data_IF_626130273075
#
_entry.id   IF_626130273075
#
_cell.length_a   1.000
_cell.length_b   1.000
_cell.length_c   1.000
_cell.angle_alpha   90.00
_cell.angle_beta   90.00
_cell.angle_gamma   90.00
#
_symmetry.space_group_name_H-M   'P 1'
#
loop_
_entity.id
_entity.type
_entity.pdbx_description
1 polymer ?
#
# COMPACT_ATOMS: atom_id res chain seq x y z
N UNK A 1 -7.45 -21.72 4.31
CA UNK A 1 -5.70 -20.85 4.46
C UNK A 1 -5.29 -21.52 3.89
N UNK A 2 -4.46 -20.62 3.20
CA UNK A 2 -3.24 -21.27 2.34
C UNK A 2 -1.78 -20.84 2.85
N UNK A 3 -1.41 -21.73 3.27
CA UNK A 3 0.15 -21.54 3.99
C UNK A 3 1.37 -21.44 2.09
N UNK A 4 2.03 -20.42 1.91
CA UNK A 4 2.96 -20.51 1.04
C UNK A 4 4.39 -20.72 1.95
N UNK A 5 5.10 -21.55 1.68
CA UNK A 5 6.33 -21.76 2.22
C UNK A 5 7.44 -21.08 0.99
N UNK A 6 8.62 -20.45 1.38
CA UNK A 6 8.93 -19.65 0.66
C UNK A 6 10.63 -20.03 0.99
N UNK A 7 11.88 -21.01 0.22
CA UNK A 7 13.09 -21.47 0.24
C UNK A 7 13.53 -19.81 0.98
N UNK A 8 14.53 -19.74 2.00
CA UNK A 8 15.40 -18.56 2.20
C UNK A 8 16.75 -19.25 2.24
N UNK A 9 17.93 -18.28 2.16
CA UNK A 9 19.45 -18.81 2.46
C UNK A 9 19.37 -17.58 3.77
N UNK A 10 19.92 -17.88 4.62
CA UNK A 10 20.46 -16.76 5.99
C UNK A 10 21.40 -16.23 5.08
N UNK A 11 21.91 -14.88 5.32
CA UNK A 11 23.00 -14.11 5.37
C UNK A 11 23.40 -13.44 6.51
N UNK A 12 23.26 -14.00 7.80
CA UNK A 12 23.30 -13.17 8.92
C UNK A 12 22.47 -12.37 9.57
N UNK A 13 22.29 -11.73 10.60
CA UNK A 13 21.48 -10.77 11.56
C UNK A 13 20.04 -10.45 11.29
N UNK A 14 19.55 -12.00 11.30
CA UNK A 14 18.19 -12.13 10.79
C UNK A 14 17.91 -11.89 9.41
N UNK A 15 18.87 -11.89 7.80
CA UNK A 15 18.46 -11.45 6.71
C UNK A 15 18.77 -12.99 6.07
N UNK A 16 17.59 -12.68 4.85
CA UNK A 16 17.62 -14.01 4.30
C UNK A 16 17.43 -13.57 2.51
N UNK A 17 17.77 -14.24 1.69
CA UNK A 17 17.95 -14.34 0.44
C UNK A 17 16.66 -15.06 -0.13
N UNK A 18 15.54 -14.86 -0.77
CA UNK A 18 14.53 -15.51 -1.25
C UNK A 18 14.82 -15.49 -2.81
N UNK A 19 14.03 -16.75 -3.16
CA UNK A 19 14.04 -16.29 -4.72
C UNK A 19 13.36 -15.80 -5.38
N UNK A 20 13.76 -14.99 -6.06
CA UNK A 20 12.60 -13.59 -6.95
C UNK A 20 11.62 -14.51 -7.88
N UNK A 21 10.32 -14.84 -8.00
CA UNK A 21 9.43 -15.78 -9.05
C UNK A 21 10.14 -14.53 -10.07
N UNK A 22 9.95 -15.20 -11.22
CA UNK A 22 10.57 -14.61 -13.12
C UNK A 22 9.29 -13.61 -13.20
N UNK A 23 9.52 -12.20 -13.10
CA UNK A 23 8.94 -10.98 -13.67
C UNK A 23 8.38 -11.14 -15.14
N UNK A 24 7.02 -11.37 -15.01
CA UNK A 24 6.24 -11.35 -16.33
C UNK A 24 6.52 -12.14 -17.67
N UNK A 25 6.18 -12.02 -18.97
CA UNK A 25 6.34 -12.74 -20.27
C UNK A 25 7.45 -12.81 -20.78
N UNK A 26 8.29 -14.19 -20.95
CA UNK A 26 9.45 -14.01 -21.56
C UNK A 26 9.24 -13.07 -22.92
N UNK A 27 10.24 -12.03 -23.42
CA UNK A 27 10.51 -11.73 -24.18
C UNK A 27 10.98 -12.67 -25.45
N UNK A 28 10.29 -12.74 -26.48
CA UNK A 28 10.28 -14.31 -27.68
C UNK A 28 11.69 -13.77 -27.75
N UNK A 29 12.57 -12.75 -27.92
CA UNK A 29 14.04 -12.53 -28.47
C UNK A 29 14.62 -11.23 -27.70
N UNK A 30 15.72 -12.35 -26.78
CA UNK A 30 16.34 -11.20 -25.87
C UNK A 30 17.28 -11.98 -24.78
N UNK A 31 18.66 -11.61 -24.44
CA UNK A 31 19.83 -12.08 -23.27
C UNK A 31 18.36 -12.98 -22.39
N UNK A 32 18.93 -14.21 -22.10
CA UNK A 32 17.59 -14.48 -20.51
C UNK A 32 18.11 -13.84 -19.64
N UNK A 33 17.25 -13.09 -18.75
CA UNK A 33 17.49 -12.62 -17.36
C UNK A 33 17.72 -14.06 -16.79
N UNK A 34 18.93 -13.72 -15.77
CA UNK A 34 19.18 -14.82 -14.93
C UNK A 34 18.04 -15.27 -14.21
N UNK A 35 18.54 -16.81 -14.21
CA UNK A 35 17.83 -17.82 -14.24
C UNK A 35 17.22 -17.79 -12.31
N UNK A 36 17.76 -17.11 -11.50
CA UNK A 36 17.41 -17.06 -10.09
C UNK A 36 18.36 -15.74 -9.77
N UNK A 37 16.88 -13.82 -9.94
CA UNK A 37 17.02 -13.42 -9.36
C UNK A 37 17.11 -13.71 -7.30
N UNK A 38 18.26 -13.03 -7.00
CA UNK A 38 17.55 -13.03 -5.27
C UNK A 38 17.29 -12.34 -4.75
N UNK A 39 16.02 -11.94 -3.91
CA UNK A 39 15.55 -10.78 -3.57
C UNK A 39 15.95 -10.78 -2.10
N UNK A 40 16.38 -9.51 -1.68
CA UNK A 40 16.54 -9.48 -0.49
C UNK A 40 15.50 -9.47 0.53
N UNK A 41 15.35 -10.32 1.42
CA UNK A 41 13.82 -10.17 2.77
C UNK A 41 14.67 -9.51 3.79
N UNK A 42 13.92 -8.59 4.31
CA UNK A 42 14.59 -7.94 5.68
C UNK A 42 13.29 -7.93 6.57
N UNK A 43 11.85 -8.74 6.34
CA UNK A 43 10.94 -8.58 7.14
C UNK A 43 11.18 -8.62 8.45
N UNK A 44 12.25 -9.12 9.27
CA UNK A 44 12.65 -9.31 10.72
C UNK A 44 13.45 -7.90 10.96
N UNK A 45 13.74 -7.23 9.88
CA UNK A 45 13.96 -5.75 10.45
C UNK A 45 13.04 -4.45 10.10
N UNK A 46 11.71 -5.13 9.42
CA UNK A 46 10.62 -4.50 9.30
C UNK A 46 9.61 -4.79 11.01
N UNK A 47 10.15 -5.90 11.02
CA UNK A 47 9.10 -6.54 12.55
C UNK A 47 9.95 -5.86 13.97
N UNK A 48 11.45 -5.56 13.84
CA UNK A 48 11.68 -4.62 14.51
C UNK A 48 11.71 -2.92 15.17
N UNK A 49 11.88 -2.78 13.60
CA UNK A 49 11.06 -1.37 12.99
C UNK A 49 9.55 -1.17 14.07
N UNK A 50 8.69 -1.98 13.41
CA UNK A 50 7.08 -1.75 14.00
C UNK A 50 6.83 -1.83 15.54
N UNK A 51 8.21 -3.41 16.01
CA UNK A 51 7.92 -3.18 17.42
C UNK A 51 8.79 -1.97 18.21
N UNK A 52 9.35 -1.25 17.62
CA UNK A 52 10.30 0.09 18.07
C UNK A 52 8.95 1.52 17.92
N UNK A 53 8.56 0.93 16.40
CA UNK A 53 7.40 2.29 16.83
C UNK A 53 6.10 2.31 17.33
N UNK A 54 5.62 0.89 17.67
CA UNK A 54 4.59 0.31 18.73
C UNK A 54 4.70 1.04 20.13
N UNK A 55 6.40 0.59 20.59
CA UNK A 55 6.81 1.50 22.27
C UNK A 55 6.74 2.44 21.75
N UNK A 56 7.42 3.46 20.84
CA UNK A 56 7.20 5.17 20.88
C UNK A 56 6.26 5.70 20.87
N UNK A 57 4.97 5.00 20.01
CA UNK A 57 3.54 6.01 19.50
C UNK A 57 2.80 5.84 20.83
N UNK A 58 2.11 7.07 20.55
CA UNK A 58 1.11 6.57 21.48
C UNK A 58 -0.39 5.06 21.23
N UNK A 59 -0.44 4.81 22.65
CA UNK A 59 -1.16 3.78 22.43
C UNK A 59 -2.28 3.72 21.70
N UNK A 60 -2.98 4.98 21.54
CA UNK A 60 -4.25 4.94 20.60
C UNK A 60 -3.55 5.25 19.16
N UNK A 61 -2.37 5.37 18.40
CA UNK A 61 -1.83 4.99 17.01
C UNK A 61 -2.01 4.48 16.13
N UNK A 62 -2.55 5.44 14.77
CA UNK A 62 -3.76 4.94 13.99
C UNK A 62 -3.02 4.21 12.35
N UNK A 63 -1.70 4.33 12.47
CA UNK A 63 -0.72 4.28 11.23
C UNK A 63 -0.86 2.92 11.15
N UNK A 64 -1.05 1.75 11.70
CA UNK A 64 -1.55 0.70 11.21
C UNK A 64 -2.78 0.09 10.39
N UNK A 65 -3.98 0.84 11.40
CA UNK A 65 -5.03 1.31 10.71
C UNK A 65 -5.21 1.82 9.57
N UNK A 66 -4.46 3.40 9.34
CA UNK A 66 -4.32 3.82 8.47
C UNK A 66 -3.68 2.76 6.83
N UNK A 67 -2.60 2.01 7.04
CA UNK A 67 -2.28 0.74 6.69
C UNK A 67 -2.87 -0.30 5.30
N UNK A 68 -4.12 -0.71 6.89
CA UNK A 68 -5.01 -1.60 6.41
C UNK A 68 -6.14 -0.97 5.79
N UNK A 69 -7.00 0.07 5.99
CA UNK A 69 -7.91 1.10 5.12
C UNK A 69 -7.47 1.06 3.75
N UNK A 70 -5.85 1.69 3.81
CA UNK A 70 -4.90 2.01 2.17
C UNK A 70 -5.16 0.85 1.53
N UNK A 71 -4.49 -0.19 2.58
CA UNK A 71 -4.65 -1.80 1.48
C UNK A 71 -5.89 -2.57 0.78
N UNK A 72 -7.15 -2.07 1.69
CA UNK A 72 -8.29 -2.59 0.63
C UNK A 72 -8.60 -1.77 -0.10
N UNK A 73 -8.68 -0.30 0.05
CA UNK A 73 -8.90 0.72 -0.70
C UNK A 73 -8.51 0.00 -2.29
N UNK A 74 -6.84 -0.28 -2.44
CA UNK A 74 -6.54 -0.21 -3.19
C UNK A 74 -7.01 -1.98 -3.69
N UNK A 75 -7.19 -3.17 -3.32
CA UNK A 75 -7.76 -4.41 -3.24
C UNK A 75 -8.92 -3.86 -4.14
N UNK A 76 -9.93 -3.38 -3.50
CA UNK A 76 -10.93 -3.10 -3.88
C UNK A 76 -11.55 -2.19 -5.05
N UNK A 77 -10.51 -1.35 -5.15
CA UNK A 77 -10.41 -0.63 -6.45
C UNK A 77 -9.66 -1.40 -7.70
N UNK A 78 -8.57 -2.66 -7.54
CA UNK A 78 -8.43 -3.46 -8.53
C UNK A 78 -9.62 -4.63 -9.37
N UNK A 79 -10.34 -4.88 -8.43
CA UNK A 79 -11.62 -5.55 -8.65
C UNK A 79 -12.08 -5.00 -10.30
N UNK A 80 -12.32 -3.30 -10.23
CA UNK A 80 -12.91 -2.86 -11.14
C UNK A 80 -11.93 -2.12 -12.05
N UNK A 81 -10.50 -2.31 -12.01
CA UNK A 81 -9.74 -2.05 -12.89
C UNK A 81 -9.86 -3.03 -14.48
N UNK A 82 -9.71 -2.37 -15.48
CA UNK A 82 -9.43 -3.18 -17.06
C UNK A 82 -8.02 -3.45 -17.02
N UNK A 83 -7.54 -4.72 -17.87
CA UNK A 83 -6.32 -5.37 -18.36
C UNK A 83 -5.87 -4.15 -19.63
N UNK A 84 -4.66 -4.10 -19.04
CA UNK A 84 -3.54 -4.78 -18.90
C UNK A 84 -3.16 -3.89 -17.29
N UNK A 85 -4.21 -2.82 -16.74
CA UNK A 85 -3.75 -1.79 -15.52
C UNK A 85 -4.19 -2.60 -14.35
N UNK A 86 -4.83 -3.38 -14.58
CA UNK A 86 -5.19 -3.67 -13.10
C UNK A 86 -4.30 -4.70 -12.41
N UNK A 87 -3.59 -5.60 -13.59
CA UNK A 87 -2.56 -6.53 -12.85
C UNK A 87 -0.82 -5.48 -12.22
N UNK A 88 -0.99 -4.16 -13.53
CA UNK A 88 0.17 -3.07 -12.79
C UNK A 88 -0.44 -2.55 -11.66
N UNK A 89 -1.72 -2.32 -11.17
CA UNK A 89 -2.27 -1.49 -10.02
C UNK A 89 -1.41 -2.45 -8.57
N UNK A 90 -2.26 -3.96 -8.64
CA UNK A 90 -1.72 -4.61 -7.61
C UNK A 90 -0.04 -4.45 -7.43
N UNK A 91 1.03 -4.43 -8.21
CA UNK A 91 2.37 -4.52 -8.40
C UNK A 91 2.82 -3.18 -8.08
N UNK A 92 2.33 -1.38 -8.56
CA UNK A 92 2.98 -0.66 -8.58
C UNK A 92 2.23 -0.34 -6.71
N UNK A 93 1.02 -0.34 -6.53
CA UNK A 93 0.53 -0.26 -5.15
C UNK A 93 0.96 -1.22 -4.60
N UNK A 94 1.67 -2.49 -4.36
CA UNK A 94 2.06 -3.56 -3.85
C UNK A 94 2.03 -3.08 -2.14
N UNK A 95 2.13 -4.33 -1.37
CA UNK A 95 2.17 -4.14 0.32
C UNK A 95 3.22 -3.93 0.62
N UNK A 96 4.36 -3.97 0.34
CA UNK A 96 5.69 -3.19 0.42
C UNK A 96 5.73 -1.99 0.15
N UNK A 97 5.18 -1.53 -0.78
CA UNK A 97 5.34 -0.04 -1.48
C UNK A 97 4.64 1.19 -0.30
N UNK A 98 3.08 0.43 -0.28
CA UNK A 98 2.39 0.65 1.04
C UNK A 98 2.81 0.94 2.19
N UNK A 99 3.68 0.08 2.63
CA UNK A 99 4.07 -0.29 4.47
C UNK A 99 5.74 0.94 4.37
N UNK A 100 6.35 0.52 3.10
CA UNK A 100 7.35 1.48 3.02
C UNK A 100 7.18 3.07 3.03
N UNK A 101 6.33 3.94 2.39
CA UNK A 101 5.44 5.17 2.26
C UNK A 101 5.39 5.32 4.11
N UNK A 102 4.31 4.12 4.64
CA UNK A 102 3.98 4.14 5.87
C UNK A 102 5.35 4.36 6.78
N UNK A 103 6.47 3.58 6.44
CA UNK A 103 7.69 3.89 7.80
C UNK A 103 8.28 5.46 7.37
N UNK A 104 8.50 6.07 5.64
CA UNK A 104 8.86 7.10 5.43
C UNK A 104 8.43 8.30 6.34
N UNK A 105 7.14 7.84 6.02
CA UNK A 105 5.87 9.35 6.95
C UNK A 105 6.09 9.14 8.41
N UNK A 106 6.22 8.44 9.26
CA UNK A 106 6.65 7.98 10.30
C UNK A 106 7.54 8.55 10.87
N UNK A 107 8.54 8.32 10.24
CA UNK A 107 10.00 8.91 10.84
C UNK A 107 10.60 10.68 10.12
N UNK A 108 9.13 10.90 9.66
CA UNK A 108 9.55 11.96 8.91
C UNK A 108 8.90 13.41 9.80
N UNK A 109 8.15 12.59 10.85
CA UNK A 109 7.70 13.28 12.26
C UNK A 109 7.12 12.85 13.65
N UNK A 110 6.17 14.01 14.46
CA UNK A 110 6.56 13.35 15.97
C UNK A 110 5.64 12.31 15.79
N UNK A 111 5.40 11.53 16.48
CA UNK A 111 4.87 9.91 16.44
C UNK A 111 3.26 10.04 17.26
N UNK A 112 3.42 10.95 17.81
CA UNK A 112 2.18 11.42 18.50
C UNK A 112 0.85 12.37 17.94
N UNK A 113 1.74 12.57 16.55
CA UNK A 113 0.50 13.54 15.45
C UNK A 113 0.05 11.94 14.75
N UNK A 114 0.23 10.74 14.99
CA UNK A 114 -0.35 9.39 14.17
C UNK A 114 -1.79 9.03 15.87
N UNK A 115 -1.87 9.49 16.41
CA UNK A 115 -3.28 9.73 16.94
C UNK A 115 -4.58 9.21 16.37
N UNK A 116 -5.16 8.77 16.89
CA UNK A 116 -6.50 7.90 16.41
C UNK A 116 -7.39 9.17 15.93
N UNK A 117 -7.55 9.90 16.97
CA UNK A 117 -8.29 11.33 16.53
C UNK A 117 -7.96 11.72 15.46
N UNK A 118 -6.49 11.40 14.45
CA UNK A 118 -6.45 12.18 13.46
C UNK A 118 -6.26 10.99 12.42
N UNK A 119 -6.90 10.01 12.71
CA UNK A 119 -6.90 9.21 11.60
C UNK A 119 -6.81 9.32 9.90
N UNK A 120 -8.23 10.10 9.67
CA UNK A 120 -8.21 10.83 8.29
C UNK A 120 -7.45 11.59 7.69
N UNK A 121 -7.15 12.37 8.19
CA UNK A 121 -5.98 13.39 8.28
C UNK A 121 -4.48 12.60 7.71
N UNK A 122 -4.02 11.49 8.83
CA UNK A 122 -3.09 10.79 8.69
C UNK A 122 -3.19 9.62 7.32
N UNK A 123 -4.16 9.51 7.00
CA UNK A 123 -4.60 8.37 6.03
C UNK A 123 -4.69 9.29 4.62
N UNK A 124 -4.68 10.61 4.71
CA UNK A 124 -4.81 12.01 3.78
C UNK A 124 -3.09 11.71 3.40
N UNK A 125 -2.48 12.44 4.27
CA UNK A 125 -1.25 12.50 4.12
C UNK A 125 -0.45 11.68 3.86
N UNK A 126 -0.58 9.98 3.98
CA UNK A 126 0.14 9.18 3.24
C UNK A 126 -0.37 8.83 1.82
N UNK A 127 -1.92 9.09 1.53
CA UNK A 127 -1.83 9.09 -0.01
C UNK A 127 -1.30 10.00 -0.68
N UNK A 128 -1.55 11.31 0.13
CA UNK A 128 -0.92 12.64 -0.87
C UNK A 128 0.72 12.29 -0.74
N UNK A 129 1.78 11.62 0.30
CA UNK A 129 2.70 11.30 -0.04
C UNK A 129 3.53 10.37 -1.04
N UNK A 130 2.49 8.77 -1.57
CA UNK A 130 2.32 8.14 -2.40
C UNK A 130 2.18 8.94 -3.64
N UNK A 131 1.23 9.56 -3.40
CA UNK A 131 1.14 10.29 -5.42
C UNK A 131 2.01 11.09 -5.04
N UNK A 132 2.56 11.42 -4.31
CA UNK A 132 4.07 12.58 -4.43
C UNK A 132 5.12 11.33 -5.17
N UNK A 133 5.32 10.03 -4.41
CA UNK A 133 6.63 9.37 -5.12
C UNK A 133 5.97 8.97 -6.68
N UNK A 134 4.80 8.52 -6.65
CA UNK A 134 4.58 8.13 -7.77
C UNK A 134 4.92 8.83 -9.28
N UNK A 135 4.45 10.33 -8.88
CA UNK A 135 4.55 11.50 -9.65
C UNK A 135 6.23 12.02 -9.91
N UNK A 136 7.06 11.36 -8.66
CA UNK A 136 8.58 11.99 -8.84
C UNK A 136 9.15 10.23 -9.32
N UNK A 137 8.53 9.49 -9.55
CA UNK A 137 9.23 7.84 -9.85
C UNK A 137 10.08 7.40 -8.48
N UNK A 138 9.84 8.16 -7.49
CA UNK A 138 10.57 7.50 -6.48
C UNK A 138 10.25 7.30 -4.86
N UNK A 139 10.69 6.16 -4.73
CA UNK A 139 10.09 5.33 -3.55
C UNK A 139 11.53 4.72 -3.24
N UNK A 140 12.39 5.30 -2.51
CA UNK A 140 13.54 4.14 -1.96
C UNK A 140 13.36 3.53 -1.29
N UNK A 141 13.95 1.87 -1.02
CA UNK A 141 14.20 0.71 -0.56
C UNK A 141 14.20 1.33 1.28
N UNK A 142 13.68 1.03 2.38
CA UNK A 142 13.15 1.73 3.29
C UNK A 142 14.78 1.26 4.41
N UNK A 143 15.27 0.23 4.02
CA UNK A 143 16.30 -0.31 4.88
C UNK A 143 17.70 -0.18 3.90
N UNK A 144 17.67 0.11 2.18
CA UNK A 144 18.99 -0.20 1.86
C UNK A 144 19.57 1.47 1.17
N UNK A 145 20.50 1.30 2.03
CA UNK A 145 21.10 2.40 1.64
C UNK A 145 20.68 3.51 2.18
N UNK A 146 19.97 3.11 3.26
CA UNK A 146 19.22 4.44 4.58
C UNK A 146 19.70 4.90 5.58
N UNK A 147 20.86 5.90 5.68
CA UNK A 147 21.44 6.54 6.53
C UNK A 147 20.65 7.01 7.94
N UNK A 148 19.08 7.45 7.30
CA UNK A 148 18.36 8.42 8.28
C UNK A 148 17.64 7.43 9.62
N UNK A 149 17.98 5.82 9.38
CA UNK A 149 17.38 5.16 9.84
C UNK A 149 18.09 5.34 11.82
N UNK A 150 17.01 5.29 13.31
CA UNK A 150 17.46 5.36 14.50
C UNK A 150 18.64 4.02 14.22
N UNK A 151 19.23 4.84 15.52
CA UNK A 151 20.13 3.45 15.99
C UNK A 151 20.18 2.10 16.49
N UNK A 152 18.65 2.78 17.06
CA UNK A 152 18.06 2.06 18.02
C UNK A 152 17.61 0.48 17.25
N UNK A 153 17.47 0.57 16.12
CA UNK A 153 17.36 -0.43 15.50
C UNK A 153 17.97 -1.60 14.88
N UNK A 154 19.39 -0.91 14.98
CA UNK A 154 20.60 -2.15 15.16
C UNK A 154 20.48 -2.83 13.48
N UNK A 155 20.17 -1.61 12.36
CA UNK A 155 20.51 -2.18 11.23
C UNK A 155 22.01 -2.55 10.56
N UNK A 156 22.25 -3.60 9.95
CA UNK A 156 23.26 -4.42 9.92
C UNK A 156 24.26 -2.92 8.73
N UNK A 157 25.72 -3.48 9.16
CA UNK A 157 26.27 -2.21 7.93
C UNK A 157 25.83 -1.75 6.66
N UNK A 158 26.36 -3.45 6.18
CA UNK A 158 26.56 -3.57 4.66
C UNK A 158 24.76 -3.49 4.25
N UNK A 159 23.57 -3.09 4.91
CA UNK A 159 22.68 -2.55 4.34
C UNK A 159 22.29 -1.11 4.69
N UNK A 160 23.24 -0.43 5.36
CA UNK A 160 23.31 1.07 5.25
C UNK A 160 24.29 1.46 4.14
N UNK A 161 25.29 0.52 3.93
CA UNK A 161 26.42 0.98 3.27
C UNK A 161 25.92 0.59 1.56
N UNK A 162 24.75 -0.02 1.57
CA UNK A 162 24.42 -0.96 0.05
C UNK A 162 23.79 0.61 -0.96
N UNK A 163 24.02 0.02 -2.08
CA UNK A 163 23.50 1.64 -2.69
C UNK A 163 21.98 1.26 -2.49
N UNK A 164 21.22 2.95 -2.80
CA UNK A 164 20.22 2.66 -2.51
C UNK A 164 18.83 2.43 -3.46
N UNK A 165 17.99 1.64 -3.14
CA UNK A 165 17.33 1.21 -4.30
C UNK A 165 16.35 1.92 -4.18
N UNK A 166 15.86 2.08 -5.61
CA UNK A 166 14.18 2.77 -5.82
C UNK A 166 13.21 1.28 -6.17
N UNK A 167 12.54 1.17 -5.31
CA UNK A 167 11.08 0.72 -5.63
C UNK A 167 10.40 0.46 -6.92
N UNK A 168 10.57 2.03 -7.17
CA UNK A 168 9.11 2.27 -8.56
C UNK A 168 10.06 2.49 -9.79
N UNK A 169 11.46 1.79 -9.89
CA UNK A 169 12.35 2.19 -10.88
C UNK A 169 11.73 1.27 -11.90
N UNK A 170 11.55 -0.28 -11.38
CA UNK A 170 10.47 -1.04 -12.83
C UNK A 170 9.68 -0.82 -13.57
N UNK A 171 8.97 0.33 -13.01
CA UNK A 171 7.60 0.80 -13.74
C UNK A 171 8.20 1.86 -14.13
N UNK A 172 7.28 1.74 -15.84
CA UNK A 172 7.41 2.90 -17.09
C UNK A 172 6.40 4.60 -16.64
N UNK A 173 6.89 5.49 -16.28
CA UNK A 173 6.34 6.98 -16.05
C UNK A 173 5.33 7.01 -16.39
N UNK A 174 4.37 6.76 -17.67
CA UNK A 174 3.25 6.69 -18.08
C UNK A 174 1.92 5.54 -16.93
N UNK A 175 2.66 4.92 -17.03
CA UNK A 175 1.84 3.82 -15.40
C UNK A 175 1.79 4.31 -14.43
N UNK A 176 3.13 4.95 -13.85
CA UNK A 176 3.28 5.49 -12.41
C UNK A 176 2.29 6.51 -12.67
N UNK A 177 2.16 7.40 -13.37
CA UNK A 177 1.21 8.72 -13.68
C UNK A 177 -0.13 7.83 -13.68
N UNK A 178 -0.83 6.93 -14.02
CA UNK A 178 -1.72 6.73 -13.90
C UNK A 178 -2.46 6.13 -12.64
N UNK A 179 -1.28 5.15 -12.19
CA UNK A 179 -1.45 4.95 -10.47
C UNK A 179 -1.37 6.21 -10.09
N UNK A 180 -0.96 7.38 -9.84
CA UNK A 180 -0.79 8.53 -8.80
C UNK A 180 -2.24 9.17 -9.38
N UNK A 181 -2.97 9.18 -10.30
CA UNK A 181 -3.78 9.58 -10.65
C UNK A 181 -5.13 8.75 -10.14
N UNK A 182 -4.69 7.51 -10.34
CA UNK A 182 -6.18 6.62 -9.46
C UNK A 182 -6.01 6.50 -8.35
N UNK A 183 -4.68 6.55 -7.34
CA UNK A 183 -4.98 6.78 -5.77
C UNK A 183 -6.12 7.85 -5.55
N UNK A 184 -5.61 8.96 -6.44
CA UNK A 184 -6.20 10.25 -5.41
C UNK A 184 -7.50 9.85 -6.07
N UNK A 185 -8.26 9.19 -7.25
CA UNK A 185 -9.88 9.04 -7.57
C UNK A 185 -9.92 7.98 -6.71
N UNK A 186 -9.23 6.82 -6.47
CA UNK A 186 -9.91 6.03 -5.27
C UNK A 186 -9.73 6.79 -3.78
N UNK A 187 -9.19 7.59 -3.56
CA UNK A 187 -9.15 8.18 -2.22
C UNK A 187 -10.96 9.17 -2.21
N UNK A 188 -10.56 9.92 -3.30
CA UNK A 188 -12.03 10.89 -3.23
C UNK A 188 -12.96 10.28 -3.16
N UNK A 189 -13.69 8.96 -3.78
CA UNK A 189 -14.41 8.01 -4.10
C UNK A 189 -14.57 7.02 -2.67
N UNK A 190 -13.14 7.03 -1.42
CA UNK A 190 -13.13 6.44 -0.87
C UNK A 190 -14.57 6.30 0.13
N UNK A 191 -15.11 7.30 0.71
CA UNK A 191 -16.54 7.31 1.45
C UNK A 191 -17.43 6.77 1.13
N UNK A 192 -17.78 6.68 -0.43
CA UNK A 192 -18.67 6.15 -1.28
C UNK A 192 -18.58 4.78 -1.16
N UNK A 193 -17.08 4.31 -1.41
CA UNK A 193 -16.49 2.96 -0.98
C UNK A 193 -16.84 2.43 0.06
N UNK A 194 -16.26 2.86 0.91
CA UNK A 194 -16.28 2.31 2.17
C UNK A 194 -18.09 1.90 2.48
N UNK A 195 -19.02 2.92 2.65
CA UNK A 195 -20.52 2.81 2.54
C UNK A 195 -20.98 1.86 1.99
N UNK A 196 -20.35 1.44 0.64
CA UNK A 196 -21.48 0.21 0.03
C UNK A 196 -20.85 -1.04 0.46
N UNK A 197 -20.20 -1.12 0.92
CA UNK A 197 -19.17 -2.53 1.55
C UNK A 197 -19.79 -2.78 2.99
N UNK A 198 -19.94 -1.51 4.11
CA UNK A 198 -20.11 -1.14 5.17
C UNK A 198 -21.70 -1.58 5.70
N UNK A 199 -22.55 -1.95 4.21
CA UNK A 199 -23.88 -1.74 4.77
C UNK A 199 -24.07 -3.02 5.05
N UNK A 200 -25.04 -3.85 6.06
CA UNK A 200 -25.23 -5.46 6.50
C UNK A 200 -26.21 -6.00 5.69
N UNK A 201 -26.61 -4.90 4.60
CA UNK A 201 -27.57 -5.97 3.64
C UNK A 201 -27.06 -6.52 1.99
N UNK A 202 -25.86 -7.25 2.30
CA UNK A 202 -25.34 -7.49 1.08
C UNK A 202 -23.75 -8.49 2.00
N UNK A 203 -24.73 -9.43 2.45
CA UNK A 203 -24.14 -10.57 2.64
C UNK A 203 -23.58 -11.47 0.96
N UNK A 204 -22.23 -11.75 0.99
CA UNK A 204 -21.67 -11.68 -0.40
C UNK A 204 -22.25 -13.86 -0.29
N UNK A 205 -23.58 -14.16 -0.32
CA UNK A 205 -23.45 -15.40 -1.04
C UNK A 205 -23.45 -15.40 -2.54
N UNK A 206 -22.35 -16.33 -2.92
CA UNK A 206 -21.65 -16.68 -3.91
C UNK A 206 -22.57 -18.53 -4.12
N UNK A 207 -23.86 -18.20 -5.09
CA UNK A 207 -23.18 -18.03 -6.85
C UNK A 207 -23.99 -17.67 -7.46
N UNK A 208 -23.89 -17.04 -8.18
CA UNK A 208 -24.49 -17.26 -10.24
C UNK A 208 -25.49 -16.46 -9.92
N UNK A 209 -24.84 -15.67 -10.90
CA UNK A 209 -26.12 -14.40 -11.96
C UNK A 209 -25.63 -14.32 -12.79
N UNK A 210 -26.34 -14.80 -14.23
CA UNK A 210 -26.61 -14.10 -15.29
C UNK A 210 -27.19 -12.91 -15.03
N UNK A 211 -27.10 -11.87 -15.64
CA UNK A 211 -28.14 -10.77 -16.43
C UNK A 211 -27.91 -9.70 -16.63
N UNK A 212 -28.12 -9.51 -17.88
CA UNK A 212 -28.12 -8.31 -18.66
C UNK A 212 -28.88 -7.07 -18.70
N UNK A 213 -28.08 -5.92 -17.99
CA UNK A 213 -28.64 -4.68 -18.32
C UNK A 213 -27.41 -4.07 -18.74
N UNK A 214 -27.50 -3.30 -20.26
CA UNK A 214 -26.76 -2.44 -20.92
C UNK A 214 -27.44 -0.87 -20.36
N UNK A 215 -26.34 -0.37 -19.46
CA UNK A 215 -26.73 0.96 -19.71
C UNK A 215 -25.57 1.86 -20.23
N UNK A 216 -25.57 2.28 -21.45
CA UNK A 216 -24.37 2.51 -21.95
C UNK A 216 -23.63 4.26 -21.13
N UNK A 217 -22.84 4.22 -21.08
CA UNK A 217 -22.46 5.55 -20.23
C UNK A 217 -21.72 5.80 -21.48
N UNK A 218 -22.47 7.57 -22.03
CA UNK A 218 -21.89 8.39 -23.26
C UNK A 218 -20.38 9.15 -22.78
N UNK A 219 -19.61 8.60 -23.76
CA UNK A 219 -18.80 9.38 -23.69
C UNK A 219 -18.78 11.22 -24.16
N UNK A 220 -19.10 12.19 -22.98
CA UNK A 220 -19.39 13.07 -22.68
C UNK A 220 -20.01 13.47 -21.48
N UNK A 221 -19.03 14.50 -21.07
CA UNK A 221 -18.86 14.84 -19.49
C UNK A 221 -17.66 14.84 -18.80
N UNK A 222 -16.17 14.55 -19.62
CA UNK A 222 -15.21 14.75 -18.85
C UNK A 222 -14.88 16.89 -19.17
N UNK A 223 -15.44 17.40 -18.40
CA UNK A 223 -15.31 19.29 -18.11
C UNK A 223 -15.31 19.51 -16.57
N UNK A 224 -14.10 20.20 -16.29
CA UNK A 224 -14.47 20.70 -14.68
C UNK A 224 -14.46 19.97 -14.15
N UNK A 225 -13.83 19.29 -12.89
CA UNK A 225 -13.38 19.18 -11.39
C UNK A 225 -13.42 20.78 -11.01
N UNK A 226 -13.95 21.14 -9.88
CA UNK A 226 -13.43 22.44 -9.70
C UNK A 226 -12.93 21.85 -8.25
N UNK A 227 -11.44 22.95 -8.47
CA UNK A 227 -11.04 22.70 -6.33
C UNK A 227 -11.51 22.90 -5.86
N UNK A 228 -12.63 21.72 -4.47
CA UNK A 228 -12.69 22.53 -3.78
C UNK A 228 -13.20 21.16 -2.90
N UNK A 229 -12.67 21.48 -1.39
CA UNK A 229 -12.73 20.56 -0.31
C UNK A 229 -14.13 19.90 -0.17
N UNK A 230 -13.80 18.69 -0.04
CA UNK A 230 -14.54 17.68 0.71
C UNK A 230 -14.08 18.33 1.66
N UNK A 231 -14.99 18.87 2.75
CA UNK A 231 -15.43 19.20 3.95
C UNK A 231 -15.41 18.31 4.97
N UNK A 232 -14.25 18.21 6.11
CA UNK A 232 -14.19 17.75 7.28
C UNK A 232 -14.86 16.53 7.91
N UNK A 233 -16.13 17.62 8.05
CA UNK A 233 -17.42 16.83 8.07
C UNK A 233 -18.16 15.56 7.71
N UNK A 234 -18.00 15.18 6.71
CA UNK A 234 -18.07 14.46 5.85
C UNK A 234 -17.43 13.13 6.24
N UNK A 235 -16.32 13.34 6.58
CA UNK A 235 -15.33 12.06 6.86
C UNK A 235 -15.69 11.52 8.27
N UNK A 236 -15.94 12.52 9.27
CA UNK A 236 -15.86 12.27 10.69
C UNK A 236 -17.48 11.09 10.37
N UNK A 237 -18.66 11.38 10.17
CA UNK A 237 -19.28 10.01 9.93
C UNK A 237 -19.15 9.86 9.08
N UNK A 238 -18.34 8.76 8.17
CA UNK A 238 -17.31 7.85 7.78
C UNK A 238 -16.67 7.23 9.02
N UNK A 239 -16.05 8.42 9.63
CA UNK A 239 -15.02 7.16 10.43
C UNK A 239 -15.87 7.10 11.67
N UNK A 240 -16.87 7.51 12.27
CA UNK A 240 -17.69 7.28 13.50
C UNK A 240 -18.98 5.87 12.82
N UNK A 241 -18.88 5.74 11.53
CA UNK A 241 -19.29 4.24 10.83
C UNK A 241 -18.80 3.78 10.83
N UNK A 242 -17.54 3.63 10.47
CA UNK A 242 -16.12 2.81 10.98
C UNK A 242 -15.73 1.91 12.18
N UNK A 243 -15.79 3.44 13.04
CA UNK A 243 -16.05 2.84 14.56
C UNK A 243 -16.88 1.69 14.86
N UNK A 244 -18.24 2.19 14.53
CA UNK A 244 -19.03 0.95 14.58
C UNK A 244 -19.30 -0.03 14.60
N UNK A 245 -18.01 -0.68 13.77
CA UNK A 245 -17.78 -1.71 12.99
C UNK A 245 -16.67 -2.47 13.73
N UNK A 246 -16.11 -2.30 14.97
CA UNK A 246 -15.17 -2.79 16.00
C UNK A 246 -16.06 -4.09 16.05
N UNK A 247 -15.91 -4.77 15.21
CA UNK A 247 -15.45 -6.31 15.45
C UNK A 247 -14.83 -6.93 14.19
N UNK A 248 -13.95 -7.39 14.60
CA UNK A 248 -13.10 -8.40 13.47
C UNK A 248 -11.81 -8.17 14.45
N UNK A 249 -11.47 -8.23 15.56
CA UNK A 249 -10.01 -8.58 16.82
C UNK A 249 -9.21 -9.80 16.29
N UNK A 250 -9.98 -10.63 15.63
CA UNK A 250 -9.29 -12.07 15.24
C UNK A 250 -8.65 -12.05 14.08
N UNK A 251 -7.73 -11.70 13.25
CA UNK A 251 -6.75 -12.05 12.33
C UNK A 251 -5.33 -11.35 12.37
N UNK A 252 -4.63 -11.52 13.11
CA UNK A 252 -3.31 -10.95 13.04
C UNK A 252 -2.65 -12.57 13.44
N UNK A 253 -2.03 -13.28 12.30
CA UNK A 253 -1.18 -14.21 12.29
C UNK A 253 -0.19 -13.97 13.01
N UNK A 254 0.74 -14.50 14.24
CA UNK A 254 1.80 -14.87 15.26
C UNK A 254 2.96 -15.03 13.71
#
# INVERSE_FOLDING_TARGET
MAVRLIPAIPLGDALYLTALPPEGPRPPQGPQPPEALWGLNASRQEQRLLSWLKEQAPASSCHLKCLQILKGLRDLRGQGLEEPFCSQWGRVLSSYVLKTALFSLLLQGPLEAWDERFLVERLEDLVLYLRGCLRKQVLMHFFLGNPSLPEALALPRFLKEAAPVNLLAAFDGPTLDLAAFQLINTWIQAPHIIRMYSSPRLSPGIPGFKDKSRRNFSKSSITALPAGSINRADWHLVVTAARAQEIWSDALPS
#
